data_IF_062826936013
#
_entry.id   IF_062826936013
#
_cell.length_a   1.000
_cell.length_b   1.000
_cell.length_c   1.000
_cell.angle_alpha   90.00
_cell.angle_beta   90.00
_cell.angle_gamma   90.00
#
_symmetry.space_group_name_H-M   'P 1'
#
loop_
_entity.id
_entity.type
_entity.pdbx_description
1 polymer ?
#
# COMPACT_ATOMS: atom_id res chain seq x y z
N UNK A 1 24.57 10.33 -30.34
CA UNK A 1 23.94 9.83 -30.62
C UNK A 1 23.40 8.48 -30.02
N UNK A 2 23.53 7.57 -30.79
CA UNK A 2 23.73 6.03 -30.63
C UNK A 2 23.82 5.76 -28.52
N UNK A 3 24.79 6.27 -28.42
CA UNK A 3 25.46 6.28 -27.22
C UNK A 3 24.70 6.57 -26.09
N UNK A 4 24.08 8.25 -26.34
CA UNK A 4 23.62 8.69 -25.52
C UNK A 4 22.36 7.97 -25.00
N UNK A 5 21.44 7.31 -26.16
CA UNK A 5 20.20 7.00 -25.93
C UNK A 5 20.37 5.50 -25.13
N UNK A 6 21.33 4.79 -25.32
CA UNK A 6 21.87 3.59 -24.26
C UNK A 6 22.14 3.91 -23.06
N UNK A 7 23.03 5.25 -22.63
CA UNK A 7 23.11 5.40 -21.34
C UNK A 7 21.77 5.89 -20.66
N UNK A 8 20.76 6.77 -21.48
CA UNK A 8 19.42 7.16 -20.98
C UNK A 8 18.17 5.65 -20.75
N UNK A 9 18.54 5.11 -21.16
CA UNK A 9 17.64 3.52 -21.04
C UNK A 9 18.28 2.72 -20.31
N UNK A 10 19.48 2.74 -19.46
CA UNK A 10 20.43 2.26 -18.59
C UNK A 10 19.85 2.78 -17.40
N UNK A 11 19.78 4.37 -17.55
CA UNK A 11 19.31 4.89 -15.95
C UNK A 11 18.15 4.95 -15.55
N UNK A 12 17.27 4.68 -16.66
CA UNK A 12 15.68 4.39 -16.24
C UNK A 12 15.73 3.37 -15.80
N UNK A 13 16.53 1.97 -15.62
CA UNK A 13 16.60 0.07 -15.62
C UNK A 13 16.90 0.41 -13.65
N UNK A 14 17.80 1.29 -13.71
CA UNK A 14 18.26 1.53 -12.08
C UNK A 14 17.08 1.81 -11.35
N UNK A 15 16.35 2.82 -11.74
CA UNK A 15 15.52 3.46 -10.92
C UNK A 15 14.15 2.37 -10.90
N UNK A 16 13.86 1.89 -11.23
CA UNK A 16 12.84 0.65 -11.35
C UNK A 16 13.21 -0.65 -10.74
N UNK A 17 14.68 -0.89 -9.81
CA UNK A 17 15.17 -1.67 -8.70
C UNK A 17 14.98 -1.16 -7.48
N UNK A 18 15.05 0.12 -7.44
CA UNK A 18 15.18 0.67 -5.96
C UNK A 18 14.06 0.92 -5.29
N UNK A 19 12.60 0.51 -5.67
CA UNK A 19 11.57 0.90 -5.08
C UNK A 19 11.12 -0.19 -3.86
N UNK A 20 11.23 -0.07 -2.92
CA UNK A 20 11.23 -1.26 -1.65
C UNK A 20 9.72 -1.21 -1.44
N UNK A 21 8.91 -2.52 -0.89
CA UNK A 21 7.67 -2.96 -0.27
C UNK A 21 7.97 -2.50 1.18
N UNK A 22 6.86 -1.51 1.30
CA UNK A 22 6.66 -0.84 3.11
C UNK A 22 5.98 -1.67 3.42
N UNK A 23 5.36 -1.70 4.84
CA UNK A 23 4.09 -2.38 5.21
C UNK A 23 3.45 -1.25 6.50
N UNK A 24 3.71 0.10 6.80
CA UNK A 24 3.89 0.62 7.71
C UNK A 24 2.94 1.71 7.56
N UNK A 25 2.01 2.00 6.55
CA UNK A 25 0.84 2.50 6.68
C UNK A 25 -0.38 2.61 8.24
N UNK A 26 -0.30 3.75 8.63
CA UNK A 26 -1.56 3.67 9.96
C UNK A 26 -2.49 4.02 9.33
N UNK A 27 -3.91 4.31 9.52
CA UNK A 27 -5.36 4.94 9.68
C UNK A 27 -6.36 3.86 9.55
N UNK A 28 -7.20 4.58 9.71
CA UNK A 28 -9.14 3.95 9.00
C UNK A 28 -9.20 4.70 8.29
N UNK A 29 -9.72 3.98 6.94
CA UNK A 29 -10.06 4.46 6.10
C UNK A 29 -11.64 3.43 5.45
N UNK A 30 -12.87 4.78 5.88
CA UNK A 30 -14.18 4.11 5.20
C UNK A 30 -14.60 4.51 4.12
N UNK A 31 -15.25 3.30 3.48
CA UNK A 31 -16.19 3.24 2.23
C UNK A 31 -17.65 3.96 2.72
N UNK A 32 -18.29 4.80 2.05
CA UNK A 32 -19.50 5.68 2.24
C UNK A 32 -20.44 4.26 1.36
N UNK A 33 -20.08 4.22 0.38
CA UNK A 33 -21.40 2.68 -0.26
C UNK A 33 -21.81 1.53 0.31
N UNK A 34 -22.87 2.04 0.68
CA UNK A 34 -23.83 1.30 1.43
C UNK A 34 -23.86 -0.55 1.02
N UNK A 35 -23.92 -0.47 0.00
CA UNK A 35 -23.89 -2.05 -1.18
C UNK A 35 -22.50 -2.52 -1.37
N UNK A 36 -21.76 -2.07 -0.09
CA UNK A 36 -20.10 -3.02 -0.41
C UNK A 36 -19.81 -3.43 0.87
N UNK A 37 -19.72 -4.84 0.77
CA UNK A 37 -19.63 -5.57 1.83
C UNK A 37 -18.47 -5.23 2.83
N UNK A 38 -17.31 -4.68 2.14
CA UNK A 38 -15.89 -4.18 2.72
C UNK A 38 -16.60 -2.39 2.84
N UNK A 39 -16.72 -2.12 4.03
CA UNK A 39 -16.64 -0.83 4.50
C UNK A 39 -15.73 -0.01 5.21
N UNK A 40 -14.77 -0.68 6.02
CA UNK A 40 -13.83 -0.25 6.19
C UNK A 40 -12.43 -0.88 6.34
N UNK A 41 -11.86 -0.24 6.44
CA UNK A 41 -10.22 -0.91 6.70
C UNK A 41 -9.25 -0.02 7.51
N UNK A 42 -8.32 -0.59 8.29
CA UNK A 42 -7.80 -0.37 9.74
C UNK A 42 -5.89 -0.50 9.40
N UNK A 43 -5.17 0.12 9.11
CA UNK A 43 -3.85 -0.34 9.11
C UNK A 43 -3.34 0.01 10.55
N UNK A 44 -3.09 -1.10 10.92
CA UNK A 44 -2.07 -0.53 12.23
C UNK A 44 -0.25 -0.24 12.20
N UNK A 45 0.12 -0.06 10.76
CA UNK A 45 1.44 0.32 10.98
C UNK A 45 2.60 -0.50 11.10
N UNK A 46 2.10 -2.10 11.26
CA UNK A 46 3.12 -2.90 11.45
C UNK A 46 2.54 -4.56 10.80
N UNK A 47 2.07 -3.82 9.31
CA UNK A 47 1.71 -5.01 8.39
C UNK A 47 0.55 -5.29 8.51
N UNK A 48 -0.36 -5.38 9.13
CA UNK A 48 -1.47 -5.57 9.28
C UNK A 48 -2.64 -5.34 9.05
N UNK A 49 -3.73 -5.27 8.54
CA UNK A 49 -5.19 -4.35 8.17
C UNK A 49 -6.05 -5.18 8.59
N UNK A 50 -7.07 -4.50 9.40
CA UNK A 50 -8.37 -4.86 9.81
C UNK A 50 -9.35 -4.87 9.01
N UNK A 51 -10.10 -5.07 8.81
CA UNK A 51 -11.34 -5.33 7.42
C UNK A 51 -12.76 -5.72 7.90
N UNK A 52 -13.41 -4.58 8.04
CA UNK A 52 -14.88 -4.50 8.73
C UNK A 52 -14.99 -5.01 10.08
N UNK A 53 -13.79 -4.00 10.42
CA UNK A 53 -13.45 -4.92 12.38
C UNK A 53 -13.23 -6.39 12.88
N UNK A 54 -13.07 -6.74 11.71
CA UNK A 54 -13.33 -8.61 11.88
C UNK A 54 -12.18 -9.12 11.20
N UNK A 55 -11.78 -9.10 10.05
CA UNK A 55 -10.67 -10.00 9.82
C UNK A 55 -9.47 -9.22 10.00
N UNK A 56 -8.33 -9.57 10.11
CA UNK A 56 -7.18 -9.06 10.50
C UNK A 56 -5.84 -9.73 9.11
N UNK A 57 -5.75 -9.18 8.29
CA UNK A 57 -5.01 -10.09 7.27
C UNK A 57 -3.43 -9.12 7.12
N UNK A 58 -2.70 -9.60 6.06
CA UNK A 58 -1.54 -8.83 5.98
C UNK A 58 -1.33 -7.68 4.70
N UNK A 59 -0.59 -6.84 4.82
CA UNK A 59 -1.18 -6.14 3.94
C UNK A 59 0.81 -5.51 3.76
N UNK A 60 0.93 -5.40 1.96
CA UNK A 60 2.03 -4.36 2.11
C UNK A 60 1.65 -3.49 0.87
N UNK A 61 2.60 -2.39 0.45
CA UNK A 61 2.67 -1.03 -0.35
C UNK A 61 3.88 -1.54 -1.34
N UNK A 62 3.31 -0.95 -2.64
CA UNK A 62 4.54 -0.78 -3.41
C UNK A 62 3.98 0.20 -4.25
N UNK A 63 4.87 1.50 -3.88
CA UNK A 63 4.60 2.74 -4.90
C UNK A 63 2.87 2.95 -4.59
N UNK A 64 2.36 3.47 -5.20
CA UNK A 64 0.50 4.02 -4.85
C UNK A 64 -0.03 2.83 -5.21
N UNK A 65 0.47 1.75 -4.57
CA UNK A 65 -0.56 0.31 -4.99
C UNK A 65 -0.56 -0.47 -3.32
N UNK A 66 -1.47 -0.85 -2.72
CA UNK A 66 -1.75 -1.30 -1.75
C UNK A 66 -2.36 -2.96 -1.69
N UNK A 67 -1.61 -3.81 -1.27
CA UNK A 67 -2.28 -5.25 -1.42
C UNK A 67 -2.44 -5.91 0.03
N UNK A 68 -3.54 -6.23 0.08
CA UNK A 68 -4.01 -6.73 0.81
C UNK A 68 -4.34 -8.54 0.66
N UNK A 69 -3.45 -9.29 1.59
CA UNK A 69 -3.28 -10.56 1.09
C UNK A 69 -4.43 -11.34 2.08
N UNK A 70 -5.67 -11.38 1.67
CA UNK A 70 -6.63 -13.03 1.57
C UNK A 70 -6.87 -14.21 0.89
N UNK A 71 -6.35 -15.52 1.36
CA UNK A 71 -6.34 -16.22 0.80
C UNK A 71 -6.91 -16.38 -0.67
N UNK A 72 -8.55 -16.30 -0.48
CA UNK A 72 -9.28 -16.65 -1.90
C UNK A 72 -9.71 -15.58 -2.38
N UNK A 73 -9.34 -13.74 -2.10
CA UNK A 73 -10.15 -12.65 -2.38
C UNK A 73 -9.19 -12.07 -2.32
N UNK A 74 -7.91 -11.37 -2.87
CA UNK A 74 -6.90 -11.05 -2.41
C UNK A 74 -7.78 -8.96 -2.70
N UNK A 75 -7.25 -8.04 -1.88
CA UNK A 75 -7.64 -6.46 -2.06
C UNK A 75 -6.47 -5.95 -2.74
N UNK A 76 -7.09 -5.15 -4.01
CA UNK A 76 -5.90 -4.13 -4.54
C UNK A 76 -6.69 -2.93 -4.61
N UNK A 77 -5.95 -1.80 -3.50
CA UNK A 77 -6.27 -0.53 -3.62
C UNK A 77 -5.16 0.04 -4.09
N UNK A 78 -5.28 1.67 -5.15
CA UNK A 78 -4.45 2.62 -5.80
C UNK A 78 -4.50 3.60 -4.72
N UNK A 79 -3.75 4.75 -3.97
CA UNK A 79 -3.60 5.76 -3.42
C UNK A 79 -3.77 6.83 -4.60
N UNK A 80 -4.96 7.14 -4.40
CA UNK A 80 -5.20 8.62 -5.12
C UNK A 80 -5.44 9.55 -4.22
N UNK A 81 -5.15 11.22 -4.62
CA UNK A 81 -4.75 12.42 -4.01
C UNK A 81 -3.93 12.01 -2.83
N UNK A 82 -4.23 12.94 -1.29
CA UNK A 82 -3.84 13.08 -0.51
C UNK A 82 -4.19 12.25 0.75
N UNK A 83 -5.18 11.36 0.65
CA UNK A 83 -5.94 10.06 2.07
C UNK A 83 -6.80 9.76 0.99
N UNK A 84 -6.69 9.03 0.21
CA UNK A 84 -8.25 8.21 -0.56
C UNK A 84 -7.41 6.94 -1.22
N UNK A 85 -8.07 5.78 -1.14
CA UNK A 85 -7.82 4.55 -1.48
C UNK A 85 -8.87 4.17 -2.33
N UNK A 86 -8.82 3.86 -3.50
CA UNK A 86 -9.25 3.48 -4.66
C UNK A 86 -9.37 1.78 -5.17
N UNK A 87 -10.44 1.17 -4.64
CA UNK A 87 -10.26 -0.07 -5.14
C UNK A 87 -10.27 -0.51 -6.59
N UNK A 88 -9.59 -1.45 -6.64
CA UNK A 88 -9.83 -1.99 -8.47
C UNK A 88 -10.02 -3.87 -8.35
N UNK A 89 -9.76 -4.52 -7.24
CA UNK A 89 -9.64 -6.08 -7.35
C UNK A 89 -11.72 -6.18 -7.48
N UNK A 90 -11.87 -7.07 -7.79
CA UNK A 90 -13.22 -8.19 -8.17
C UNK A 90 -14.52 -7.41 -6.86
N UNK A 91 -13.86 -7.78 -5.53
CA UNK A 91 -14.63 -7.87 -4.52
C UNK A 91 -14.55 -5.98 -3.73
N UNK A 92 -13.63 -5.40 -4.44
CA UNK A 92 -13.66 -3.92 -4.01
C UNK A 92 -14.07 -2.91 -5.40
N UNK A 93 -14.00 -3.30 -6.60
CA UNK A 93 -14.31 -2.62 -7.91
C UNK A 93 -15.20 -1.89 -7.66
N UNK A 94 -14.34 -0.33 -8.22
CA UNK A 94 -15.16 1.22 -7.89
C UNK A 94 -15.12 1.40 -6.61
N UNK A 95 -14.69 0.79 -5.23
CA UNK A 95 -14.83 1.26 -3.86
C UNK A 95 -13.71 2.19 -3.74
N UNK A 96 -14.32 2.99 -3.12
CA UNK A 96 -13.54 4.15 -2.52
C UNK A 96 -13.45 4.51 -0.90
N UNK A 97 -12.21 4.31 -0.41
CA UNK A 97 -12.54 4.38 0.93
C UNK A 97 -11.60 5.92 1.17
N UNK A 98 -12.35 7.14 2.27
CA UNK A 98 -11.63 7.70 2.34
C UNK A 98 -10.79 7.92 3.99
N UNK A 99 -9.48 8.63 4.25
CA UNK A 99 -9.34 8.64 5.28
C UNK A 99 -10.04 8.93 6.71
N UNK A 100 -10.10 9.15 7.46
CA UNK A 100 -10.44 9.83 8.77
C UNK A 100 -8.55 10.75 8.82
N UNK A 101 -8.00 10.81 8.35
CA UNK A 101 -6.92 11.60 8.36
C UNK A 101 -7.12 12.35 7.14
N UNK A 102 -6.61 13.69 7.44
CA UNK A 102 -6.11 14.68 5.85
C UNK A 102 -5.09 14.19 5.09
N UNK A 103 -4.47 13.25 5.72
CA UNK A 103 -2.95 12.84 4.98
C UNK A 103 -2.93 11.19 4.77
N UNK A 104 -2.13 10.32 4.32
CA UNK A 104 -1.47 9.34 4.42
C UNK A 104 -0.31 9.73 5.77
N UNK A 105 -0.71 8.70 7.08
CA UNK A 105 0.45 8.27 7.71
C UNK A 105 0.99 6.95 7.98
N UNK A 106 2.33 7.21 7.99
CA UNK A 106 3.00 5.93 8.24
C UNK A 106 3.59 5.84 10.19
N UNK A 107 3.46 4.63 10.52
CA UNK A 107 4.32 4.12 11.62
C UNK A 107 5.83 4.51 11.21
N UNK A 108 6.54 4.65 12.31
CA UNK A 108 7.82 4.46 12.52
C UNK A 108 8.26 2.95 12.37
N UNK A 109 8.77 2.98 11.15
CA UNK A 109 9.66 1.44 10.97
C UNK A 109 10.02 0.72 12.39
N UNK A 110 9.96 -0.01 12.60
CA UNK A 110 10.56 -1.08 13.65
C UNK A 110 12.03 -0.82 12.94
N UNK A 111 13.01 -0.13 13.98
CA UNK A 111 14.22 -0.06 14.48
C UNK A 111 14.87 -1.15 13.94
N UNK A 112 14.19 -2.46 14.21
CA UNK A 112 14.79 -3.58 13.90
C UNK A 112 14.79 -4.05 12.57
N UNK A 113 13.76 -3.81 11.74
CA UNK A 113 14.38 -4.02 10.17
C UNK A 113 15.10 -3.15 9.48
N UNK A 114 15.31 -1.89 10.06
CA UNK A 114 16.70 -1.22 9.40
C UNK A 114 18.29 -1.61 9.79
N UNK A 115 17.75 -2.01 11.08
CA UNK A 115 19.23 -2.80 11.76
C UNK A 115 19.76 -4.25 11.16
N UNK A 116 18.72 -4.82 10.67
CA UNK A 116 18.89 -6.17 9.96
C UNK A 116 19.32 -6.49 8.52
N UNK A 117 18.77 -4.58 7.84
CA UNK A 117 19.43 -4.67 6.66
C UNK A 117 20.47 -4.32 6.07
N UNK A 118 21.48 -3.39 7.01
CA UNK A 118 22.52 -2.84 7.74
C UNK A 118 24.16 -3.98 7.86
N UNK A 119 23.03 -5.08 8.64
CA UNK A 119 24.61 -6.43 8.71
C UNK A 119 24.41 -7.51 7.83
N UNK A 120 23.81 -6.80 6.24
CA UNK A 120 24.04 -7.75 5.31
C UNK A 120 24.42 -7.32 4.26
N UNK A 121 24.93 -6.35 4.22
CA UNK A 121 25.70 -5.41 3.22
C UNK A 121 27.19 -5.13 3.85
#
# INVERSE_FOLDING_TARGET
>A
MRNLLVVLFALQAVFAFGQKASNNLIGTFKNKSFWILTNTLEFDGKGKVNVNGKAKHEFFERNDTIFILQDNNPMYLIKQGKNQLKGFSKNIKRSTFNSTSDSFEYGKMSKEMNKMRKQKN
#
